data_IF_791029890198
#
_entry.id   IF_791029890198
#
_cell.length_a   1.000
_cell.length_b   1.000
_cell.length_c   1.000
_cell.angle_alpha   90.00
_cell.angle_beta   90.00
_cell.angle_gamma   90.00
#
_symmetry.space_group_name_H-M   'P 1'
#
loop_
_entity.id
_entity.type
_entity.pdbx_description
1 polymer ?
#
# COMPACT_ATOMS: atom_id res chain seq x y z
N UNK A 1 -28.23 20.45 -1.29
CA UNK A 1 -26.92 20.39 -1.98
C UNK A 1 -25.77 19.18 -0.69
N UNK A 2 -26.30 18.93 -0.07
CA UNK A 2 -25.75 18.30 1.20
C UNK A 2 -25.03 17.06 0.71
N UNK A 3 -25.94 16.02 0.14
CA UNK A 3 -25.37 14.57 0.07
C UNK A 3 -24.08 14.43 -0.55
N UNK A 4 -23.82 15.39 -1.37
CA UNK A 4 -22.01 15.26 -2.31
C UNK A 4 -20.61 15.00 -1.33
N UNK A 5 -21.01 16.30 -0.71
CA UNK A 5 -19.92 16.29 0.65
C UNK A 5 -19.31 15.14 1.93
N UNK A 6 -20.82 14.66 2.18
CA UNK A 6 -20.80 13.44 2.90
C UNK A 6 -19.93 12.13 2.07
N UNK A 7 -20.41 12.00 0.79
CA UNK A 7 -19.39 10.79 0.29
C UNK A 7 -18.11 11.29 0.08
N UNK A 8 -17.90 12.28 -0.26
CA UNK A 8 -16.51 12.86 -0.71
C UNK A 8 -15.53 12.60 0.74
N UNK A 9 -15.90 12.64 1.52
CA UNK A 9 -15.49 12.78 3.24
C UNK A 9 -14.93 11.33 3.76
N UNK A 10 -16.51 10.49 2.92
CA UNK A 10 -16.27 9.07 3.51
C UNK A 10 -15.00 8.07 2.80
N UNK A 11 -15.29 8.81 0.93
CA UNK A 11 -14.09 8.12 0.29
C UNK A 11 -12.87 8.44 0.59
N UNK A 12 -12.87 9.61 1.02
CA UNK A 12 -10.99 9.76 1.85
C UNK A 12 -10.54 9.36 2.70
N UNK A 13 -11.63 9.36 3.74
CA UNK A 13 -11.24 8.23 5.12
C UNK A 13 -10.94 6.76 4.50
N UNK A 14 -12.08 6.41 3.68
CA UNK A 14 -11.68 5.03 3.28
C UNK A 14 -10.16 4.85 2.20
N UNK A 15 -9.69 6.20 2.01
CA UNK A 15 -8.23 5.77 1.33
C UNK A 15 -7.15 6.27 2.25
N UNK A 16 -7.30 7.20 3.46
CA UNK A 16 -6.67 6.99 4.47
C UNK A 16 -6.69 5.86 5.02
N UNK A 17 -7.35 5.48 5.30
CA UNK A 17 -7.41 3.95 6.34
C UNK A 17 -6.64 2.81 5.17
N UNK A 18 -7.07 2.65 4.10
CA UNK A 18 -5.96 2.11 3.04
C UNK A 18 -4.48 2.03 2.78
N UNK A 19 -4.37 3.12 2.78
CA UNK A 19 -2.78 4.34 2.78
C UNK A 19 -2.37 3.08 3.56
N UNK A 20 -2.53 3.89 5.67
CA UNK A 20 -1.67 3.47 6.65
C UNK A 20 -2.09 1.79 6.56
N UNK A 21 -2.95 1.31 5.89
CA UNK A 21 -3.23 -0.43 6.33
C UNK A 21 -2.03 -0.90 5.83
N UNK A 22 -1.84 -0.18 4.32
CA UNK A 22 -0.87 -0.78 3.25
C UNK A 22 0.95 -0.24 3.63
N UNK A 23 0.81 0.95 4.29
CA UNK A 23 2.34 1.06 5.05
C UNK A 23 2.49 0.23 6.19
N UNK A 24 1.85 -0.43 7.17
CA UNK A 24 2.00 -0.81 8.25
C UNK A 24 2.69 -2.01 7.45
N UNK A 25 2.09 -2.45 6.83
CA UNK A 25 2.24 -4.04 5.99
C UNK A 25 3.79 -4.56 5.53
N UNK A 26 3.91 -3.25 4.98
CA UNK A 26 5.38 -3.03 4.15
C UNK A 26 6.64 -3.16 5.67
N UNK A 27 6.04 -1.75 6.38
CA UNK A 27 6.80 -1.28 7.27
C UNK A 27 7.52 -2.43 8.23
N UNK A 28 6.20 -3.79 8.47
CA UNK A 28 7.03 -4.91 8.98
C UNK A 28 7.71 -6.11 8.44
N UNK A 29 7.81 -5.66 7.47
CA UNK A 29 8.98 -6.32 6.38
C UNK A 29 10.50 -6.23 6.67
N UNK A 30 11.08 -7.07 7.10
CA UNK A 30 12.31 -7.11 7.85
C UNK A 30 13.52 -6.90 6.34
N UNK A 31 14.18 -5.33 6.95
CA UNK A 31 15.20 -5.29 5.36
C UNK A 31 14.63 -4.59 4.86
N UNK A 32 13.51 -4.03 5.36
CA UNK A 32 12.65 -1.78 4.10
C UNK A 32 13.08 -1.28 4.93
N UNK A 33 13.56 -0.59 4.64
CA UNK A 33 13.99 1.19 5.19
C UNK A 33 12.75 1.96 4.81
N UNK A 34 12.31 2.71 5.91
CA UNK A 34 11.45 3.60 5.78
C UNK A 34 11.43 3.84 5.00
N UNK A 35 12.00 4.99 4.11
CA UNK A 35 12.15 5.65 2.90
C UNK A 35 11.68 4.24 1.55
N UNK A 36 12.08 3.34 1.62
CA UNK A 36 11.20 2.18 0.63
C UNK A 36 10.11 1.63 0.73
N UNK A 37 9.98 1.52 2.33
CA UNK A 37 8.12 1.59 3.15
C UNK A 37 7.25 1.95 2.12
N UNK A 38 7.61 3.56 2.38
CA UNK A 38 6.87 4.67 1.72
C UNK A 38 7.03 4.54 0.05
N UNK A 39 7.73 4.02 -0.27
CA UNK A 39 7.97 4.01 -2.10
C UNK A 39 6.74 2.48 -2.78
N UNK A 40 7.31 1.84 -2.01
CA UNK A 40 6.34 0.54 -2.14
C UNK A 40 5.22 0.86 -1.86
N UNK A 41 4.48 1.25 -0.81
CA UNK A 41 3.10 1.31 -0.58
C UNK A 41 2.79 2.66 -1.64
N UNK A 42 3.17 3.24 -1.97
CA UNK A 42 2.98 4.20 -3.33
C UNK A 42 2.84 3.53 -4.35
N UNK A 43 3.33 2.73 -4.45
CA UNK A 43 3.41 1.49 -6.19
C UNK A 43 2.32 0.81 -5.97
N UNK A 44 1.89 0.08 -4.48
CA UNK A 44 0.96 -0.91 -4.54
C UNK A 44 -0.44 0.26 -4.18
N UNK A 45 -0.73 1.14 -3.72
CA UNK A 45 -1.87 2.00 -3.29
C UNK A 45 -2.16 2.29 -4.99
N UNK A 46 -0.76 2.67 -5.85
CA UNK A 46 -1.20 2.92 -7.49
C UNK A 46 -1.88 2.41 -8.39
N UNK A 47 -1.01 0.86 -7.80
CA UNK A 47 -1.68 -0.12 -9.01
C UNK A 47 -2.08 -1.52 -8.16
N UNK A 48 -3.75 -1.47 -8.07
CA UNK A 48 -4.47 -2.12 -7.07
C UNK A 48 -4.09 -3.67 -7.69
N UNK A 49 -3.99 -3.98 -8.50
CA UNK A 49 -3.12 -5.86 -8.94
C UNK A 49 -2.32 -5.88 -8.44
N UNK A 50 -1.17 -5.50 -8.32
CA UNK A 50 -0.17 -5.47 -7.40
C UNK A 50 0.07 -5.19 -5.72
N UNK A 51 -1.12 -4.59 -5.42
CA UNK A 51 -1.81 -4.92 -4.11
C UNK A 51 -2.59 -5.98 -3.75
N UNK A 52 -3.58 -6.41 -4.50
CA UNK A 52 -3.68 -8.06 -5.00
C UNK A 52 -3.04 -9.18 -4.27
N UNK A 53 -2.11 -8.77 -4.94
CA UNK A 53 -0.58 -9.88 -5.38
C UNK A 53 0.05 -9.78 -4.06
N UNK A 54 0.05 -8.77 -3.29
CA UNK A 54 1.01 -8.68 -2.28
C UNK A 54 0.69 -8.95 -1.04
N UNK A 55 -1.08 -8.63 -0.92
CA UNK A 55 -1.78 -9.12 0.59
C UNK A 55 -1.97 -10.60 0.11
N UNK A 56 -1.90 -11.48 -0.85
CA UNK A 56 -2.47 -12.91 -1.17
C UNK A 56 -1.12 -13.38 -0.62
N UNK A 57 -0.06 -13.05 -1.07
CA UNK A 57 1.72 -13.49 -0.56
C UNK A 57 1.87 -13.84 0.60
N UNK A 58 2.32 -15.19 0.80
CA UNK A 58 3.20 -15.21 2.08
C UNK A 58 4.39 -14.22 2.89
N UNK A 59 4.80 -14.16 4.05
CA UNK A 59 5.23 -12.79 4.05
C UNK A 59 6.99 -12.60 3.93
N UNK A 60 7.29 -14.12 3.32
CA UNK A 60 8.59 -14.59 2.73
C UNK A 60 8.80 -13.92 0.99
N UNK A 61 7.45 -14.18 0.74
CA UNK A 61 7.25 -13.51 -0.76
C UNK A 61 7.25 -12.42 -1.02
N UNK A 62 6.14 -11.55 -0.01
CA UNK A 62 6.37 -10.27 0.49
C UNK A 62 7.12 -9.33 0.02
N UNK A 63 8.36 -9.73 1.08
CA UNK A 63 9.48 -9.14 0.93
C UNK A 63 10.16 -9.23 -0.34
N UNK A 64 10.49 -9.95 -1.25
CA UNK A 64 10.73 -10.01 -2.09
C UNK A 64 9.91 -9.09 -3.13
N UNK A 65 8.78 -9.52 -2.99
CA UNK A 65 8.17 -8.86 -4.05
C UNK A 65 8.04 -7.21 -3.91
N UNK A 66 8.45 -6.36 -2.84
CA UNK A 66 8.56 -5.21 -2.32
C UNK A 66 9.75 -5.11 -3.05
N UNK A 67 10.99 -5.38 -2.91
CA UNK A 67 12.21 -5.66 -3.08
C UNK A 67 12.23 -5.18 -5.03
N UNK A 68 11.40 -6.40 -5.24
CA UNK A 68 11.55 -6.45 -6.89
C UNK A 68 10.85 -5.15 -7.51
N UNK A 69 9.79 -4.69 -6.96
CA UNK A 69 9.00 -3.43 -7.03
C UNK A 69 10.06 -2.38 -7.38
N UNK A 70 10.72 -1.65 -6.03
CA UNK A 70 11.99 -1.44 -6.01
C UNK A 70 13.25 -0.81 -7.37
N UNK A 71 13.44 -2.42 -7.53
CA UNK A 71 14.48 -2.55 -8.57
C UNK A 71 13.65 -2.52 -9.92
N UNK A 72 12.29 -2.62 -10.45
CA UNK A 72 11.85 -2.42 -11.53
C UNK A 72 11.61 -0.65 -11.89
N UNK A 73 11.90 -0.09 -10.97
CA UNK A 73 11.76 1.65 -11.06
C UNK A 73 12.97 2.06 -12.27
#
# INVERSE_FOLDING_TARGET
MASAWSKADEREQRMDEKVNKVLDEVMKLNGISPSEALEVATILIAEEHKLCIFYQAPTNMKKQYAINLLKMK
#
